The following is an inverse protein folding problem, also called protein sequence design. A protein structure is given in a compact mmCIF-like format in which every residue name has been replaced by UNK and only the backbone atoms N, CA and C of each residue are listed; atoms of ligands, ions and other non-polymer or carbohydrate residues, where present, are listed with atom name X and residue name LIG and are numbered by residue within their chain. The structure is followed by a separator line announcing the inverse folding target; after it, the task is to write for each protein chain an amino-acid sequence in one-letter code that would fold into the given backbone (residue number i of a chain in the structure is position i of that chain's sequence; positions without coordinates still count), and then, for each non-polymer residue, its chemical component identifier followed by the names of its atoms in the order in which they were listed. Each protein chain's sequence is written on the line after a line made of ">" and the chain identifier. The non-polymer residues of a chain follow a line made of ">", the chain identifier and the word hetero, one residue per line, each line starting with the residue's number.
data_IF_706024560822
#
_entry.id   IF_706024560822
#
_cell.length_a   1.000
_cell.length_b   1.000
_cell.length_c   1.000
_cell.angle_alpha   90.00
_cell.angle_beta   90.00
_cell.angle_gamma   90.00
#
_symmetry.space_group_name_H-M   'P 1'
#
loop_
_entity.id
_entity.type
_entity.pdbx_description
1 polymer ?
#
# COMPACT_ATOMS: atom_id res chain seq x y z
N UNK A 1 -23.38 0.86 3.01
CA UNK A 1 -22.21 0.07 2.38
C UNK A 1 -20.84 1.21 2.73
N UNK A 2 -19.74 -0.10 3.43
CA UNK A 2 -18.61 0.76 3.31
C UNK A 2 -17.51 0.43 2.47
N UNK A 3 -17.30 1.65 1.53
CA UNK A 3 -16.28 1.63 0.36
C UNK A 3 -14.64 1.89 0.81
N UNK A 4 -14.60 2.01 2.39
CA UNK A 4 -13.29 2.08 3.02
C UNK A 4 -12.45 0.85 3.38
N UNK A 5 -11.02 0.87 3.45
CA UNK A 5 -10.42 -0.41 3.72
C UNK A 5 -9.30 0.10 4.71
N UNK A 6 -9.33 -0.45 6.16
CA UNK A 6 -8.09 -0.28 7.05
C UNK A 6 -7.32 -0.83 6.42
N UNK A 7 -5.80 -0.23 5.88
CA UNK A 7 -4.37 -1.11 5.93
C UNK A 7 -3.74 -0.47 6.92
N UNK A 8 -2.58 -1.40 6.78
CA UNK A 8 -1.14 -1.10 7.63
C UNK A 8 -0.41 -1.63 6.61
N UNK A 9 0.56 -0.06 6.38
CA UNK A 9 1.45 -0.02 5.04
C UNK A 9 2.90 -0.02 6.29
N UNK A 10 3.60 -1.56 6.05
CA UNK A 10 5.27 -1.95 6.33
C UNK A 10 5.72 -0.86 6.12
N UNK A 11 6.88 -0.50 6.10
CA UNK A 11 8.48 -0.18 5.84
C UNK A 11 9.84 -0.22 6.50
N UNK A 12 10.64 -0.10 6.43
CA UNK A 12 11.75 -0.45 7.48
C UNK A 12 11.58 0.57 8.46
N UNK A 13 10.96 1.91 8.16
CA UNK A 13 10.60 2.81 8.70
C UNK A 13 9.76 2.96 10.29
N UNK A 14 8.90 1.92 9.91
CA UNK A 14 7.78 1.19 11.03
C UNK A 14 6.19 0.99 10.10
N UNK A 15 5.61 1.58 10.78
CA UNK A 15 3.93 0.93 10.04
C UNK A 15 3.31 1.81 10.37
N UNK A 16 2.24 2.43 9.27
CA UNK A 16 1.46 3.29 8.87
C UNK A 16 -0.02 2.80 9.05
N UNK A 17 -0.59 2.55 9.84
CA UNK A 17 -2.33 2.57 9.93
C UNK A 17 -3.06 3.41 9.42
N UNK A 18 -3.83 3.27 8.16
CA UNK A 18 -4.66 4.34 7.58
C UNK A 18 -5.91 3.73 6.69
N UNK A 19 -6.46 4.52 6.54
CA UNK A 19 -7.84 4.35 5.74
C UNK A 19 -7.76 5.03 4.86
N UNK A 20 -8.43 3.98 3.37
CA UNK A 20 -8.35 4.52 1.93
C UNK A 20 -9.45 4.31 1.38
N UNK A 21 -9.92 4.67 0.43
CA UNK A 21 -10.93 4.12 -0.61
C UNK A 21 -10.56 2.62 -1.24
N UNK A 22 -11.46 1.88 -1.50
CA UNK A 22 -11.52 0.67 -1.95
C UNK A 22 -10.97 0.56 -3.42
N UNK A 23 -11.73 2.11 -3.88
CA UNK A 23 -11.28 2.38 -5.13
C UNK A 23 -10.04 2.93 -5.74
N UNK A 24 -9.26 3.01 -4.41
CA UNK A 24 -7.75 4.01 -4.84
C UNK A 24 -6.70 2.62 -5.04
N UNK A 25 -6.48 3.59 -6.16
CA UNK A 25 -5.14 2.64 -6.84
C UNK A 25 -3.83 2.85 -6.08
N UNK A 26 -3.37 1.25 -6.70
CA UNK A 26 -2.24 0.96 -5.68
C UNK A 26 -1.39 2.62 -5.82
N UNK A 27 -1.10 3.04 -7.03
CA UNK A 27 0.08 4.15 -6.87
C UNK A 27 -0.02 5.44 -5.83
N UNK A 28 -1.60 5.53 -5.72
CA UNK A 28 -2.00 6.32 -4.55
C UNK A 28 -1.11 5.93 -3.88
N UNK A 29 -1.41 4.50 -3.42
CA UNK A 29 -1.16 4.07 -1.32
C UNK A 29 0.49 4.41 -1.42
N UNK A 30 0.88 4.11 -2.29
CA UNK A 30 2.58 4.10 -2.39
C UNK A 30 2.87 5.62 -2.44
N UNK A 31 2.10 6.49 -3.31
CA UNK A 31 2.20 7.84 -3.04
C UNK A 31 2.42 8.61 -1.70
N UNK A 32 1.31 8.29 -0.85
CA UNK A 32 0.64 8.19 0.17
C UNK A 32 1.75 8.47 1.28
N UNK A 33 2.06 6.90 1.11
CA UNK A 33 2.93 6.40 1.87
C UNK A 33 4.30 6.79 1.89
N UNK A 34 5.11 7.24 0.49
CA UNK A 34 6.13 7.92 0.40
C UNK A 34 6.26 9.18 1.22
N UNK A 35 4.89 10.27 0.90
CA UNK A 35 5.15 11.15 1.90
C UNK A 35 4.92 11.25 3.52
N UNK A 36 3.81 10.11 4.11
CA UNK A 36 3.58 9.85 5.53
C UNK A 36 5.04 9.27 5.66
N UNK A 37 5.94 8.61 5.49
CA UNK A 37 7.62 7.79 5.55
C UNK A 37 8.37 9.17 5.55
N UNK A 38 7.97 10.14 4.52
CA UNK A 38 9.15 11.20 3.88
C UNK A 38 9.91 10.40 3.02
N UNK A 39 9.51 9.19 2.22
CA UNK A 39 10.80 8.30 1.46
C UNK A 39 11.29 9.61 0.33
N UNK A 40 12.54 9.51 0.09
CA UNK A 40 12.85 10.16 -1.31
C UNK A 40 12.35 9.93 -2.67
N UNK A 41 12.23 10.75 -3.64
CA UNK A 41 11.17 10.54 -4.66
C UNK A 41 12.09 9.77 -5.88
N UNK A 42 13.57 9.97 -5.54
CA UNK A 42 13.88 8.88 -6.44
C UNK A 42 13.79 7.42 -6.22
N UNK A 43 13.56 6.96 -5.42
CA UNK A 43 13.57 5.57 -4.90
C UNK A 43 12.41 5.13 -5.95
N UNK A 44 12.43 4.12 -6.05
CA UNK A 44 11.18 3.43 -6.44
C UNK A 44 10.64 2.42 -6.13
N UNK A 45 9.50 2.45 -5.74
CA UNK A 45 8.64 1.68 -4.83
C UNK A 45 7.59 1.02 -4.90
N UNK A 46 7.80 -0.54 -4.62
CA UNK A 46 6.71 -1.38 -4.89
C UNK A 46 5.60 -2.06 -3.56
N UNK A 47 4.48 -1.98 -3.66
CA UNK A 47 3.23 -2.50 -3.05
C UNK A 47 3.54 -4.17 -3.38
N UNK A 48 3.58 -4.75 -1.76
CA UNK A 48 3.28 -6.24 -1.79
C UNK A 48 2.16 -7.10 -0.84
N UNK A 49 1.35 -7.35 -0.97
CA UNK A 49 1.03 -8.80 0.84
C UNK A 49 1.91 -8.92 1.27
N UNK A 50 2.34 -9.36 2.37
CA UNK A 50 2.98 -9.43 3.75
C UNK A 50 2.47 -10.88 3.33
N UNK A 51 2.02 -12.06 3.00
CA UNK A 51 1.76 -13.02 2.61
C UNK A 51 2.21 -13.35 1.03
N UNK A 52 2.34 -12.48 0.35
CA UNK A 52 2.98 -13.01 -0.84
C UNK A 52 3.95 -12.19 -1.48
N UNK A 53 5.02 -11.91 -0.49
CA UNK A 53 6.02 -10.91 -0.75
C UNK A 53 6.89 -10.89 -2.17
N UNK A 54 6.69 -11.89 -3.04
CA UNK A 54 7.35 -12.19 -4.50
C UNK A 54 6.45 -11.74 -4.96
N UNK A 55 5.17 -10.73 -5.06
CA UNK A 55 3.94 -10.64 -5.94
C UNK A 55 3.64 -9.23 -5.99
N UNK A 56 4.17 -8.28 -6.59
CA UNK A 56 4.05 -6.51 -6.89
C UNK A 56 2.57 -6.36 -6.82
N UNK A 57 1.70 -5.57 -6.19
CA UNK A 57 0.84 -5.35 -6.78
C UNK A 57 1.18 -4.15 -8.30
N UNK A 58 0.30 -4.23 -8.98
CA UNK A 58 0.00 -3.29 -10.51
C UNK A 58 -0.01 -2.02 -9.58
N UNK A 59 0.87 -1.03 -9.93
CA UNK A 59 0.43 0.41 -9.60
C UNK A 59 -0.80 0.99 -9.98
N UNK A 60 -1.50 0.69 -11.26
CA UNK A 60 -2.46 1.05 -11.95
C UNK A 60 -3.91 0.48 -11.40
N UNK A 61 -3.76 -0.95 -10.52
CA UNK A 61 -4.70 -1.47 -10.20
C UNK A 61 -5.29 -0.64 -8.98
N UNK A 62 -6.53 -1.10 -8.19
CA UNK A 62 -7.24 -0.57 -7.17
C UNK A 62 -7.17 -1.36 -6.02
N UNK A 63 -6.88 -1.23 -4.66
CA UNK A 63 -6.97 -1.99 -4.02
C UNK A 63 -7.96 -3.02 -3.84
N UNK A 64 -9.70 -2.79 -4.33
CA UNK A 64 -10.06 -3.39 -4.57
C UNK A 64 -10.01 -4.60 -5.76
N UNK A 65 -9.28 -4.72 -6.38
CA UNK A 65 -9.00 -5.51 -7.07
C UNK A 65 -8.00 -6.36 -6.35
N UNK A 66 -7.40 -6.36 -5.80
CA UNK A 66 -6.67 -7.51 -4.95
C UNK A 66 -7.23 -8.05 -3.55
N UNK A 67 -8.58 -7.22 -3.30
CA UNK A 67 -9.49 -7.99 -2.27
C UNK A 67 -8.80 -7.73 -1.27
N UNK A 68 -7.80 -6.65 -0.70
CA UNK A 68 -7.82 -5.67 0.09
C UNK A 68 -8.47 -6.26 1.91
N UNK A 69 -8.69 -6.47 2.70
CA UNK A 69 -8.97 -6.96 3.43
C UNK A 69 -9.23 -5.97 5.30
N UNK A 70 -9.94 -5.19 6.04
CA UNK A 70 -9.76 -4.12 6.95
C UNK A 70 -8.34 -4.82 7.77
N UNK A 71 -7.49 -4.46 8.07
CA UNK A 71 -6.35 -4.74 9.11
C UNK A 71 -5.08 -5.48 8.55
N UNK A 72 -5.84 -5.55 6.90
CA UNK A 72 -4.13 -6.19 6.25
C UNK A 72 -3.02 -5.41 6.06
N UNK A 73 -1.71 -6.29 5.93
CA UNK A 73 -0.52 -5.58 6.29
C UNK A 73 0.05 -5.62 4.80
N UNK A 74 0.29 -4.45 4.10
CA UNK A 74 0.73 -4.30 3.14
C UNK A 74 2.42 -3.92 3.13
N UNK A 75 3.34 -4.57 2.36
CA UNK A 75 4.67 -4.29 2.90
C UNK A 75 4.81 -3.34 1.46
N UNK A 76 5.52 -1.94 1.58
CA UNK A 76 6.22 -1.44 0.93
C UNK A 76 7.23 -0.85 0.95
N UNK A 77 7.89 -1.81 -0.29
CA UNK A 77 9.45 -1.78 -0.61
C UNK A 77 10.35 -1.21 -1.39
N UNK A 78 11.72 -1.10 -1.63
CA UNK A 78 12.81 -0.20 -2.63
C UNK A 78 12.94 -1.31 -3.25
N UNK A 79 12.84 -1.50 -5.00
CA UNK A 79 13.39 -2.06 -5.77
C UNK A 79 14.75 -2.06 -6.21
#
# INVERSE_FOLDING_TARGET
>A
MVNQVLVRVKTSKGTWETTFQKSTRIKDVILGSRMHFRLPKEVKLVLCREGSPHTDFDPDRALVNYNVLDGEVLILREI
#
